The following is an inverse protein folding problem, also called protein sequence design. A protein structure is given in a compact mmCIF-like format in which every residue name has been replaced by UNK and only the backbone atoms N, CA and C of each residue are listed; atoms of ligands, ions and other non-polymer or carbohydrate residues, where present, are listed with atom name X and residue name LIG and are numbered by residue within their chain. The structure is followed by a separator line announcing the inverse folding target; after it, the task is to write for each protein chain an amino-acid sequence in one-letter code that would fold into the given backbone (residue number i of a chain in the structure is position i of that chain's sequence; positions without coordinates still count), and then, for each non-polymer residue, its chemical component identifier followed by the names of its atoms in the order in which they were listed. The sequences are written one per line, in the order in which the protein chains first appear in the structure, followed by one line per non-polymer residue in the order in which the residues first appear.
data_IF_907514638577
#
_entry.id   IF_907514638577
#
_cell.length_a   1.000
_cell.length_b   1.000
_cell.length_c   1.000
_cell.angle_alpha   90.00
_cell.angle_beta   90.00
_cell.angle_gamma   90.00
#
_symmetry.space_group_name_H-M   'P 1'
#
loop_
_entity.id
_entity.type
_entity.pdbx_description
1 polymer ?
#
# COMPACT_ATOMS: atom_id res chain seq x y z
N UNK A 1 -0.65 -19.38 -4.01
CA UNK A 1 -1.04 -17.93 -3.52
C UNK A 1 -1.10 -16.68 -4.27
N UNK A 2 -2.16 -16.00 -3.28
CA UNK A 2 -2.86 -14.36 -3.85
C UNK A 2 -2.27 -13.44 -3.40
N UNK A 3 -1.73 -12.20 -3.85
CA UNK A 3 -1.94 -10.93 -3.06
C UNK A 3 -2.95 -9.99 -3.25
N UNK A 4 -3.43 -9.62 -2.41
CA UNK A 4 -4.41 -8.41 -2.73
C UNK A 4 -4.34 -7.32 -2.24
N UNK A 5 -4.96 -5.96 -2.75
CA UNK A 5 -4.80 -4.94 -1.93
C UNK A 5 -5.68 -3.94 -3.04
N UNK A 6 -6.46 -3.27 -1.99
CA UNK A 6 -6.91 -1.54 -2.22
C UNK A 6 -5.94 -0.84 -3.24
N UNK A 7 -6.69 0.01 -3.64
CA UNK A 7 -6.55 1.61 -4.41
C UNK A 7 -6.56 2.62 -3.92
N UNK A 8 -7.09 3.00 -2.82
CA UNK A 8 -6.96 4.27 -2.61
C UNK A 8 -5.56 4.64 -1.77
N UNK A 9 -5.68 6.09 -1.89
CA UNK A 9 -4.66 6.82 -1.19
C UNK A 9 -5.09 7.67 -0.47
N UNK A 10 -4.50 8.03 0.87
CA UNK A 10 -5.08 9.34 1.72
C UNK A 10 -4.24 9.92 2.09
N UNK A 11 -4.61 12.14 2.72
CA UNK A 11 -3.64 12.90 2.92
C UNK A 11 -4.98 13.24 4.08
N UNK A 12 -4.07 13.24 5.35
CA UNK A 12 -4.72 14.30 6.64
C UNK A 12 -4.47 15.39 5.54
N UNK A 13 -5.48 16.15 6.56
CA UNK A 13 -5.84 17.88 6.57
C UNK A 13 -5.68 18.35 7.40
N UNK A 14 -5.11 19.10 7.97
CA UNK A 14 -5.45 19.91 9.33
C UNK A 14 -6.18 21.42 9.12
N UNK A 15 -7.69 20.89 8.81
CA UNK A 15 -8.34 22.28 8.11
C UNK A 15 -9.24 23.13 9.30
N UNK A 16 -9.65 24.13 9.31
CA UNK A 16 -10.10 25.17 10.06
C UNK A 16 -11.43 24.95 10.94
N UNK A 17 -12.25 23.69 10.46
CA UNK A 17 -13.12 23.09 11.01
C UNK A 17 -13.10 22.11 11.57
N UNK A 18 -11.75 21.37 11.33
CA UNK A 18 -11.09 19.71 12.12
C UNK A 18 -10.22 19.19 11.01
N UNK A 19 -10.05 18.03 11.53
CA UNK A 19 -9.02 16.96 10.80
C UNK A 19 -10.05 16.58 9.40
N UNK A 20 -9.52 16.76 8.19
CA UNK A 20 -9.98 15.99 7.33
C UNK A 20 -8.78 14.86 6.93
N UNK A 21 -9.36 14.19 5.69
CA UNK A 21 -8.90 13.11 5.10
C UNK A 21 -9.13 13.13 3.83
N UNK A 22 -8.02 13.50 2.65
CA UNK A 22 -8.28 13.85 1.14
C UNK A 22 -7.99 12.43 0.72
N UNK A 23 -8.81 11.86 0.01
CA UNK A 23 -9.26 10.05 -0.27
C UNK A 23 -8.77 10.26 -1.64
N UNK A 24 -8.15 9.80 -2.65
CA UNK A 24 -8.57 9.50 -3.72
C UNK A 24 -7.98 7.44 -4.19
N UNK A 25 -9.11 6.97 -5.13
CA UNK A 25 -9.09 5.77 -5.56
C UNK A 25 -8.75 5.63 -7.09
N UNK A 26 -8.00 4.22 -7.50
CA UNK A 26 -7.90 4.26 -8.81
C UNK A 26 -6.73 5.42 -9.63
N UNK A 27 -5.25 5.15 -8.90
CA UNK A 27 -4.30 6.31 -9.11
C UNK A 27 -3.44 5.90 -10.37
N UNK A 28 -3.70 4.22 -10.17
CA UNK A 28 -2.80 3.73 -11.64
C UNK A 28 -1.24 3.20 -10.98
N UNK A 29 -1.27 4.20 -9.82
CA UNK A 29 -0.05 3.89 -8.81
C UNK A 29 -0.36 2.72 -8.28
N UNK A 30 0.15 1.26 -8.04
CA UNK A 30 -0.52 0.12 -7.44
C UNK A 30 0.47 -0.05 -6.34
N UNK A 31 -0.30 -0.77 -5.20
CA UNK A 31 0.66 -1.31 -4.14
C UNK A 31 1.58 -2.20 -3.88
N UNK A 32 0.95 -3.31 -5.24
CA UNK A 32 1.90 -4.50 -5.20
C UNK A 32 2.24 -4.41 -6.77
N UNK A 33 3.69 -4.36 -6.69
CA UNK A 33 3.77 -4.60 -7.91
C UNK A 33 5.02 -6.49 -8.14
N UNK A 34 4.90 -6.27 -9.67
CA UNK A 34 5.66 -7.93 -9.48
C UNK A 34 6.77 -7.41 -10.58
N UNK A 35 7.82 -8.65 -10.94
CA UNK A 35 9.01 -9.17 -11.69
C UNK A 35 8.95 -10.59 -11.60
N UNK A 36 9.61 -11.39 -12.75
CA UNK A 36 9.41 -12.78 -12.89
C UNK A 36 10.42 -13.38 -11.52
N UNK A 37 10.72 -12.54 -11.06
CA UNK A 37 11.91 -13.38 -9.83
C UNK A 37 10.30 -13.43 -8.64
N UNK A 38 9.34 -11.96 -8.46
CA UNK A 38 8.91 -12.50 -7.23
C UNK A 38 8.00 -11.08 -7.52
N UNK A 39 7.24 -11.17 -5.99
CA UNK A 39 6.48 -9.33 -6.04
C UNK A 39 7.02 -8.83 -4.76
N UNK A 40 6.33 -7.59 -4.66
CA UNK A 40 7.07 -6.67 -3.77
C UNK A 40 5.39 -5.96 -3.47
N UNK A 41 5.12 -5.40 -2.01
CA UNK A 41 3.97 -5.31 -1.92
C UNK A 41 4.44 -4.03 -0.40
N UNK A 42 3.97 -2.85 -1.06
CA UNK A 42 4.19 -1.55 -0.35
C UNK A 42 3.00 -0.77 0.96
N UNK A 43 2.93 -0.31 1.46
CA UNK A 43 2.20 0.43 2.04
C UNK A 43 3.08 1.17 3.03
N UNK A 44 2.35 2.57 3.12
CA UNK A 44 3.30 3.98 3.67
C UNK A 44 3.05 5.07 2.63
N UNK A 45 4.25 5.68 3.27
CA UNK A 45 4.52 6.83 2.61
C UNK A 45 4.76 6.94 0.97
N UNK A 46 4.38 7.69 -0.15
CA UNK A 46 3.71 7.24 -1.12
C UNK A 46 5.54 7.79 -1.89
N UNK A 47 6.38 8.72 -1.88
CA UNK A 47 7.53 9.20 -2.05
C UNK A 47 8.65 7.87 -2.00
N UNK A 48 8.76 7.80 -0.54
CA UNK A 48 9.31 6.48 -0.65
C UNK A 48 8.71 5.03 -0.93
N UNK A 49 7.75 4.94 -1.49
CA UNK A 49 7.46 3.66 -2.01
C UNK A 49 7.26 3.91 -3.85
N UNK A 50 7.43 4.83 -4.07
CA UNK A 50 8.14 5.34 -5.75
C UNK A 50 9.45 5.21 -5.84
N UNK A 51 10.41 5.32 -5.03
CA UNK A 51 11.84 4.91 -4.92
C UNK A 51 12.15 3.67 -5.09
N UNK A 52 11.28 2.75 -4.04
CA UNK A 52 11.23 1.64 -4.04
C UNK A 52 10.94 1.06 -5.38
N UNK A 53 9.67 1.37 -5.75
CA UNK A 53 9.61 1.28 -7.19
C UNK A 53 10.03 1.15 -8.42
N UNK A 54 11.38 2.62 -8.63
CA UNK A 54 12.02 2.77 -9.15
C UNK A 54 13.29 1.79 -9.22
N UNK A 55 13.55 1.84 -7.85
CA UNK A 55 14.55 0.44 -7.46
C UNK A 55 14.08 -1.18 -8.24
N UNK A 56 13.15 -1.50 -7.72
CA UNK A 56 12.60 -2.45 -8.21
C UNK A 56 12.07 -2.65 -9.91
N UNK A 57 11.88 -2.07 -10.42
CA UNK A 57 11.88 -2.14 -11.88
C UNK A 57 13.03 -1.58 -12.61
N UNK A 58 14.24 -1.41 -12.24
CA UNK A 58 15.43 -1.43 -12.84
C UNK A 58 15.60 -2.90 -13.43
N UNK A 59 16.52 -2.63 -14.95
CA UNK A 59 16.30 -3.29 -15.90
C UNK A 59 17.17 -4.65 -15.15
N UNK A 60 18.13 -4.14 -14.06
CA UNK A 60 18.59 -5.00 -13.19
C UNK A 60 18.44 -4.95 -11.82
N UNK A 61 17.92 -5.82 -10.83
CA UNK A 61 17.19 -5.91 -10.00
C UNK A 61 19.14 -5.72 -8.47
N UNK A 62 19.54 -4.43 -8.85
CA UNK A 62 21.07 -4.34 -8.06
C UNK A 62 20.69 -4.30 -6.25
N UNK A 63 20.70 -5.37 -5.90
CA UNK A 63 20.97 -5.08 -3.92
C UNK A 63 21.59 -4.03 -3.79
N UNK A 64 22.73 -4.00 -3.82
CA UNK A 64 23.45 -2.57 -3.38
C UNK A 64 22.47 -1.30 -4.01
N UNK A 65 21.95 -1.16 -4.61
CA UNK A 65 21.03 0.48 -5.38
C UNK A 65 19.66 0.76 -4.37
N UNK A 66 19.74 0.03 -3.21
CA UNK A 66 18.76 -0.13 -2.32
C UNK A 66 18.24 1.61 -1.82
N UNK A 67 17.50 2.05 -2.52
CA UNK A 67 16.79 3.40 -1.95
C UNK A 67 16.76 3.40 -0.09
N UNK A 68 17.22 4.61 0.24
CA UNK A 68 16.96 4.98 1.23
C UNK A 68 15.53 5.07 1.65
N UNK A 69 14.85 4.11 2.86
CA UNK A 69 13.67 4.14 3.47
C UNK A 69 13.42 5.13 4.44
N UNK A 70 14.08 6.16 4.50
CA UNK A 70 13.85 7.13 5.31
C UNK A 70 13.12 8.73 4.70
N UNK A 71 12.26 9.33 5.17
CA UNK A 71 11.78 10.58 4.82
C UNK A 71 11.55 11.42 5.81
N UNK A 72 12.80 12.33 6.13
CA UNK A 72 12.83 13.66 7.17
C UNK A 72 12.99 12.39 8.64
N UNK A 73 13.51 12.13 8.52
CA UNK A 73 14.05 11.36 9.92
C UNK A 73 12.63 10.03 10.51
N UNK A 74 11.34 10.14 9.60
CA UNK A 74 10.98 9.10 10.07
C UNK A 74 10.46 8.16 8.92
N UNK A 75 10.28 6.72 8.91
CA UNK A 75 9.93 5.83 8.61
C UNK A 75 8.93 4.97 8.46
N UNK A 76 7.99 5.38 7.19
CA UNK A 76 6.57 5.04 7.17
C UNK A 76 6.44 3.69 6.40
N UNK A 77 7.15 3.17 5.52
CA UNK A 77 6.85 1.95 4.70
C UNK A 77 6.80 0.75 5.06
N UNK A 78 5.91 -0.06 5.14
CA UNK A 78 5.54 -1.60 5.43
C UNK A 78 5.68 -2.42 3.99
N UNK A 79 6.89 -3.50 3.90
CA UNK A 79 7.56 -3.94 2.69
C UNK A 79 7.39 -5.36 3.14
N UNK A 80 6.74 -6.02 2.04
CA UNK A 80 6.46 -7.52 2.15
C UNK A 80 6.96 -8.11 0.58
N UNK A 81 8.27 -8.95 0.81
CA UNK A 81 8.83 -9.21 -0.62
C UNK A 81 8.68 -10.79 -0.61
N UNK A 82 8.19 -11.38 -1.95
CA UNK A 82 7.93 -12.60 -1.76
C UNK A 82 8.84 -13.05 -3.22
N UNK A 83 9.05 -14.38 -3.26
CA UNK A 83 9.78 -14.86 -4.28
C UNK A 83 8.37 -15.61 -5.36
N UNK A 84 8.91 -16.09 -6.38
CA UNK A 84 8.06 -16.49 -7.65
C UNK A 84 7.49 -17.56 -7.05
N UNK A 85 7.70 -18.41 -6.75
CA UNK A 85 7.71 -20.04 -5.60
C UNK A 85 6.80 -19.78 -4.76
N UNK A 86 6.75 -18.47 -3.93
CA UNK A 86 5.93 -17.91 -2.94
C UNK A 86 6.40 -18.06 -1.34
N UNK A 87 8.05 -17.99 -1.71
CA UNK A 87 8.37 -17.80 -0.29
C UNK A 87 8.36 -16.63 -0.15
N UNK A 88 8.18 -16.46 1.51
CA UNK A 88 8.47 -15.13 1.78
C UNK A 88 9.89 -14.61 2.18
N UNK A 89 10.49 -14.16 1.42
CA UNK A 89 11.94 -13.57 1.62
C UNK A 89 12.09 -12.31 2.40
N UNK A 90 11.14 -11.41 2.77
CA UNK A 90 10.95 -10.56 3.23
C UNK A 90 10.12 -9.08 4.05
N UNK A 91 9.82 -9.71 5.02
CA UNK A 91 8.51 -8.67 5.50
C UNK A 91 8.98 -7.50 6.78
N UNK A 92 8.77 -6.59 6.90
CA UNK A 92 8.84 -5.77 7.75
C UNK A 92 7.59 -4.52 7.89
N UNK A 93 7.10 -4.55 9.13
CA UNK A 93 5.71 -3.08 9.26
C UNK A 93 4.67 -4.12 9.97
N UNK A 94 3.43 -3.16 10.63
CA UNK A 94 2.39 -3.79 10.84
C UNK A 94 1.78 -4.84 10.16
N UNK A 95 1.77 -5.84 10.82
CA UNK A 95 1.41 -7.36 10.16
C UNK A 95 0.50 -7.96 11.24
N UNK A 96 -0.70 -8.67 10.65
CA UNK A 96 -1.29 -9.59 10.82
C UNK A 96 -1.20 -10.38 10.60
N UNK A 97 -0.62 -11.74 11.14
CA UNK A 97 -0.95 -13.23 10.61
C UNK A 97 -2.16 -14.47 11.21
N UNK A 98 -2.51 -14.72 9.76
CA UNK A 98 -3.48 -16.10 10.07
C UNK A 98 -2.72 -17.54 10.16
N UNK A 99 -2.80 -17.96 11.05
CA UNK A 99 -1.72 -20.04 11.15
C UNK A 99 -2.76 -20.56 11.01
N UNK A 100 -2.48 -21.61 10.28
CA UNK A 100 -3.44 -23.09 10.35
C UNK A 100 -3.26 -23.71 11.64
N UNK A 101 -4.37 -24.05 12.37
CA UNK A 101 -4.49 -24.22 14.17
C UNK A 101 -4.02 -25.92 13.81
N UNK A 102 -4.08 -26.75 13.47
CA UNK A 102 -3.74 -28.08 12.67
C UNK A 102 -2.08 -28.16 12.79
N UNK A 103 -1.31 -27.36 11.52
CA UNK A 103 -0.01 -27.24 11.40
C UNK A 103 0.68 -26.21 12.12
N UNK A 104 0.23 -25.08 12.45
CA UNK A 104 0.98 -23.60 12.71
C UNK A 104 1.35 -23.20 11.58
N UNK A 105 1.28 -24.03 10.48
CA UNK A 105 2.05 -22.95 8.98
C UNK A 105 1.01 -21.83 8.79
N UNK A 106 1.70 -20.80 8.09
CA UNK A 106 1.32 -19.51 7.88
C UNK A 106 0.45 -19.33 6.89
N UNK A 107 -1.15 -19.53 7.11
CA UNK A 107 -1.98 -19.18 5.94
C UNK A 107 -2.24 -17.92 5.17
N UNK A 108 -1.83 -16.58 5.99
CA UNK A 108 -2.69 -15.26 5.53
C UNK A 108 -1.32 -14.40 6.40
N UNK A 109 -1.23 -13.13 5.42
CA UNK A 109 -0.61 -12.16 6.41
C UNK A 109 -1.46 -10.76 5.74
N UNK A 110 -1.51 -9.77 6.39
CA UNK A 110 -2.16 -8.46 6.27
C UNK A 110 -1.71 -7.68 6.84
N UNK A 111 -1.79 -5.93 6.23
CA UNK A 111 -0.76 -5.05 6.76
C UNK A 111 -1.83 -4.12 6.29
N UNK A 112 -2.19 -2.91 6.87
CA UNK A 112 -2.55 -1.51 6.57
C UNK A 112 -3.66 -1.32 7.55
N UNK A 113 -4.22 0.18 7.39
CA UNK A 113 -5.38 0.11 8.30
C UNK A 113 -6.90 -0.51 7.88
N UNK A 114 -6.88 -1.31 6.83
CA UNK A 114 -8.39 -1.81 7.02
C UNK A 114 -7.84 -3.38 7.86
N UNK A 115 -6.69 -3.50 8.52
CA UNK A 115 -6.27 -5.28 8.75
C UNK A 115 -7.16 -5.62 9.52
N UNK A 116 -7.97 -5.54 10.66
CA UNK A 116 -8.86 -5.98 11.33
C UNK A 116 -9.99 -6.50 10.28
N UNK A 117 -10.66 -5.53 9.77
CA UNK A 117 -11.91 -5.97 9.02
C UNK A 117 -11.73 -7.04 7.96
N UNK A 118 -9.85 -6.54 7.30
CA UNK A 118 -10.03 -7.80 6.16
C UNK A 118 -9.73 -9.47 7.08
N UNK A 119 -8.91 -9.05 8.32
CA UNK A 119 -8.85 -10.63 8.94
C UNK A 119 -10.44 -11.37 9.12
N UNK A 120 -11.15 -10.39 9.93
CA UNK A 120 -12.67 -10.72 9.90
C UNK A 120 -13.22 -11.67 8.81
N UNK A 121 -13.58 -10.78 7.37
CA UNK A 121 -14.08 -11.30 5.95
C UNK A 121 -12.87 -12.46 5.78
N UNK A 122 -11.48 -12.58 5.99
CA UNK A 122 -10.83 -13.98 5.81
C UNK A 122 -11.02 -15.05 6.49
N UNK A 123 -11.52 -15.12 8.19
CA UNK A 123 -11.52 -16.02 8.71
C UNK A 123 -12.92 -16.50 8.08
N UNK A 124 -13.61 -16.07 7.73
CA UNK A 124 -15.11 -16.69 7.08
C UNK A 124 -15.06 -17.05 5.35
N UNK A 125 -14.19 -16.45 4.77
CA UNK A 125 -14.45 -16.88 3.27
C UNK A 125 -12.95 -17.59 2.69
N UNK A 126 -11.72 -17.73 3.68
CA UNK A 126 -10.42 -17.80 3.22
C UNK A 126 -10.23 -17.04 1.51
N UNK A 127 -10.31 -15.84 1.37
CA UNK A 127 -10.50 -15.16 0.10
C UNK A 127 -9.48 -13.89 0.33
N UNK A 128 -8.28 -14.16 -0.06
CA UNK A 128 -7.62 -12.30 -0.31
C UNK A 128 -8.23 -11.45 -0.74
N UNK A 129 -8.74 -11.73 -1.88
CA UNK A 129 -9.56 -10.64 -2.71
C UNK A 129 -10.99 -10.41 -2.13
N UNK A 130 -11.66 -11.24 -1.77
CA UNK A 130 -13.42 -11.00 -0.41
C UNK A 130 -12.88 -10.32 0.96
N UNK A 131 -11.49 -10.56 1.70
CA UNK A 131 -10.95 -9.87 2.36
C UNK A 131 -10.75 -8.45 2.09
N UNK A 132 -10.46 -8.11 1.02
CA UNK A 132 -10.60 -6.04 0.71
C UNK A 132 -11.29 -5.93 0.45
N UNK A 133 -12.71 -6.52 -0.58
CA UNK A 133 -13.62 -6.02 -0.41
C UNK A 133 -14.59 -6.07 0.79
N UNK A 134 -14.19 -6.59 1.60
CA UNK A 134 -15.27 -6.43 2.93
C UNK A 134 -14.45 -5.50 3.56
N UNK A 135 -13.26 -5.18 4.16
CA UNK A 135 -12.59 -3.97 4.39
C UNK A 135 -12.62 -2.54 3.76
N UNK A 136 -13.27 -2.81 2.57
CA UNK A 136 -13.53 -1.24 1.90
C UNK A 136 -14.61 -1.00 2.38
N UNK A 137 -15.37 -2.28 3.07
CA UNK A 137 -17.27 -1.40 3.46
C UNK A 137 -16.71 -0.44 4.78
N UNK A 138 -16.00 -1.17 5.79
CA UNK A 138 -15.38 -0.73 6.71
C UNK A 138 -14.29 0.01 7.15
N UNK A 139 -13.37 0.28 6.90
CA UNK A 139 -12.20 1.01 6.63
C UNK A 139 -12.06 2.52 5.93
N UNK A 140 -12.27 3.45 5.92
CA UNK A 140 -12.62 4.14 5.05
C UNK A 140 -11.16 4.70 4.36
N UNK A 141 -10.01 4.22 5.13
CA UNK A 141 -8.43 4.44 3.69
C UNK A 141 -7.86 2.96 3.30
N UNK A 142 -9.71 2.18 3.02
CA UNK A 142 -9.61 1.01 2.42
C UNK A 142 -10.46 1.33 1.33
N UNK A 143 -10.14 1.45 0.03
CA UNK A 143 -11.24 1.87 -0.86
C UNK A 143 -10.57 1.26 -2.82
N UNK A 144 -11.56 1.46 -3.37
CA UNK A 144 -11.51 1.55 -5.10
C UNK A 144 -11.62 0.55 -5.05
N UNK A 145 -10.86 -0.30 -6.20
CA UNK A 145 -10.91 -1.65 -6.96
C UNK A 145 -10.21 -2.49 -6.64
N UNK A 146 -10.54 -3.78 -6.14
CA UNK A 146 -9.32 -4.67 -5.38
C UNK A 146 -8.61 -5.34 -6.91
N UNK A 147 -7.50 -4.83 -6.33
CA UNK A 147 -6.01 -5.35 -7.48
C UNK A 147 -5.47 -6.41 -6.39
N UNK A 148 -5.54 -7.38 -7.57
CA UNK A 148 -4.54 -8.99 -7.18
C UNK A 148 -3.60 -9.72 -8.35
N UNK A 149 -2.72 -9.75 -7.51
CA UNK A 149 -2.02 -10.73 -8.15
C UNK A 149 -1.48 -12.38 -7.89
N UNK A 150 -1.83 -13.03 -8.67
CA UNK A 150 -1.49 -14.95 -8.66
C UNK A 150 -0.32 -15.38 -8.99
N UNK A 151 0.57 -15.71 -8.10
CA UNK A 151 1.56 -16.24 -8.51
C UNK A 151 2.05 -17.42 -9.56
N UNK A 152 0.99 -17.97 -8.96
CA UNK A 152 1.15 -19.33 -9.99
C UNK A 152 0.89 -19.14 -11.15
N UNK A 153 -0.47 -18.51 -11.79
CA UNK A 153 -0.78 -18.48 -13.07
C UNK A 153 -0.09 -17.11 -13.32
N UNK A 154 0.57 -16.25 -13.08
CA UNK A 154 0.57 -15.20 -13.32
C UNK A 154 -1.00 -13.87 -13.71
N UNK A 155 -1.67 -14.73 -13.31
CA UNK A 155 -3.45 -13.93 -13.42
C UNK A 155 -3.26 -12.57 -12.27
N UNK A 156 -3.63 -11.87 -13.02
CA UNK A 156 -3.74 -10.72 -12.41
C UNK A 156 -4.70 -9.30 -12.73
N UNK A 157 -4.82 -8.24 -12.42
CA UNK A 157 -5.76 -6.91 -12.95
C UNK A 157 -5.08 -5.80 -12.45
N UNK A 158 -4.01 -5.75 -12.51
CA UNK A 158 -2.94 -4.43 -11.96
C UNK A 158 -2.96 -3.87 -13.19
N UNK A 159 -2.88 -2.77 -13.06
CA UNK A 159 -2.49 -1.50 -14.13
C UNK A 159 -1.47 -1.60 -14.43
N UNK A 160 -1.12 -0.99 -15.51
CA UNK A 160 0.40 -0.80 -15.98
C UNK A 160 0.83 0.27 -15.18
N UNK A 161 2.10 -0.36 -14.38
CA UNK A 161 2.84 0.40 -13.65
C UNK A 161 3.24 2.45 -13.78
N UNK A 162 2.93 3.41 -12.87
CA UNK A 162 3.43 4.35 -12.84
C UNK A 162 4.46 4.33 -11.75
N UNK A 163 5.56 4.18 -12.19
CA UNK A 163 6.75 4.69 -11.08
C UNK A 163 6.85 6.35 -10.09
N UNK A 164 6.03 6.99 -10.71
CA UNK A 164 5.73 8.48 -10.80
C UNK A 164 4.72 8.88 -9.35
N UNK A 165 5.07 8.90 -8.33
CA UNK A 165 4.40 9.34 -7.38
C UNK A 165 3.49 10.83 -7.42
N UNK A 166 3.92 11.58 -8.39
CA UNK A 166 2.86 12.18 -8.90
C UNK A 166 1.44 11.92 -9.33
N UNK A 167 1.54 10.85 -10.07
CA UNK A 167 0.26 10.68 -10.40
C UNK A 167 -0.88 10.66 -9.43
N UNK A 168 -0.78 10.04 -7.72
CA UNK A 168 -1.08 10.17 -7.14
C UNK A 168 -1.81 11.20 -6.71
N UNK A 169 -1.14 12.68 -6.55
CA UNK A 169 -1.38 14.06 -6.58
C UNK A 169 -2.05 14.53 -7.71
N UNK A 170 -1.72 14.17 -8.95
CA UNK A 170 -2.51 14.80 -10.22
C UNK A 170 -3.97 14.17 -9.89
N UNK A 171 -4.06 12.65 -9.56
CA UNK A 171 -5.23 11.95 -8.82
C UNK A 171 -6.26 12.69 -7.82
N UNK A 172 -5.59 12.93 -7.04
CA UNK A 172 -5.99 14.02 -5.98
C UNK A 172 -6.39 15.10 -6.39
N UNK A 173 -5.70 15.99 -6.91
CA UNK A 173 -6.00 17.14 -7.28
C UNK A 173 -7.31 17.08 -8.59
N UNK A 174 -7.18 15.93 -9.06
CA UNK A 174 -8.64 15.86 -10.31
C UNK A 174 -9.59 15.32 -9.88
N UNK A 175 -9.69 14.05 -8.75
CA UNK A 175 -11.03 14.43 -8.28
C UNK A 175 -11.01 13.51 -7.06
N UNK A 176 -10.05 13.77 -6.08
CA UNK A 176 -10.22 13.37 -4.98
C UNK A 176 -11.59 14.15 -4.07
N UNK A 177 -11.33 13.53 -3.16
CA UNK A 177 -13.02 13.74 -2.08
C UNK A 177 -12.36 13.91 -0.73
N UNK A 178 -12.93 14.84 0.07
CA UNK A 178 -12.60 15.26 1.33
C UNK A 178 -13.80 14.52 2.13
N UNK A 179 -13.21 13.96 2.95
CA UNK A 179 -14.28 12.91 4.13
C UNK A 179 -13.45 13.84 5.76
N UNK A 180 -14.48 14.46 6.52
CA UNK A 180 -14.09 14.65 7.98
C UNK A 180 -13.73 13.27 8.99
N UNK A 181 -12.54 13.66 9.35
CA UNK A 181 -12.09 12.57 10.72
C UNK A 181 -13.11 12.06 11.39
N UNK A 182 -14.13 13.09 12.08
CA UNK A 182 -15.23 12.75 13.14
C UNK A 182 -15.83 11.64 12.49
N UNK A 183 -16.13 11.79 10.98
CA UNK A 183 -17.60 10.95 10.38
C UNK A 183 -16.52 9.29 9.81
N UNK A 184 -15.25 9.24 10.17
CA UNK A 184 -14.93 8.15 10.07
C UNK A 184 -15.27 7.10 11.10
N UNK A 185 -16.21 7.29 12.13
CA UNK A 185 -16.17 6.44 13.12
C UNK A 185 -18.11 6.36 12.91
N UNK A 186 -18.44 6.69 11.72
CA UNK A 186 -20.35 7.24 11.40
C UNK A 186 -19.86 7.00 10.04
N UNK A 187 -19.07 6.16 9.47
CA UNK A 187 -19.29 5.41 8.12
C UNK A 187 -20.39 4.42 7.93
N UNK A 188 -20.61 3.87 8.94
CA UNK A 188 -22.08 2.86 8.72
C UNK A 188 -23.35 3.66 8.36
N UNK A 189 -23.36 4.84 8.85
CA UNK A 189 -24.66 5.13 9.15
C UNK A 189 -25.57 5.92 7.98
N UNK A 190 -24.81 6.40 6.68
CA UNK A 190 -25.79 7.49 6.04
C UNK A 190 -25.46 8.85 6.45
N UNK A 191 -24.51 9.12 7.04
CA UNK A 191 -24.18 10.71 7.25
C UNK A 191 -22.70 10.88 7.32
N UNK A 192 -21.82 10.47 6.68
CA UNK A 192 -20.47 10.52 6.42
C UNK A 192 -20.73 11.08 5.02
N UNK A 193 -20.33 12.43 5.01
CA UNK A 193 -20.64 13.04 3.44
C UNK A 193 -18.88 13.00 3.25
N UNK A 194 -18.36 12.05 2.29
CA UNK A 194 -17.55 12.50 1.45
C UNK A 194 -18.10 13.69 0.20
N UNK A 195 -17.47 14.61 0.38
CA UNK A 195 -17.65 16.37 -0.84
C UNK A 195 -16.76 16.10 -1.67
N UNK A 196 -16.72 16.42 -3.10
CA UNK A 196 -15.46 17.32 -3.91
C UNK A 196 -14.95 17.91 -2.63
N UNK A 197 -13.64 18.29 -2.73
CA UNK A 197 -12.45 19.05 -2.06
C UNK A 197 -12.64 20.32 -2.38
N UNK A 198 -12.51 20.85 -3.74
CA UNK A 198 -12.91 21.85 -4.42
C UNK A 198 -14.16 22.80 -3.78
N UNK A 199 -15.18 22.11 -3.07
CA UNK A 199 -16.03 22.95 -2.65
C UNK A 199 -15.99 23.08 -1.19
N UNK A 200 -14.81 22.94 -0.75
CA UNK A 200 -14.22 22.97 0.98
C UNK A 200 -13.85 24.63 0.93
N UNK A 201 -14.49 25.19 1.84
CA UNK A 201 -13.59 27.10 1.80
C UNK A 201 -12.42 26.78 1.77
N UNK A 202 -11.62 26.01 2.25
CA UNK A 202 -10.04 25.94 2.07
C UNK A 202 -9.50 25.64 0.86
N UNK A 203 -10.29 25.32 -0.19
CA UNK A 203 -9.66 24.54 -1.53
C UNK A 203 -8.16 25.16 -2.13
N UNK A 204 -8.24 26.30 -1.64
CA UNK A 204 -6.74 27.17 -2.33
C UNK A 204 -5.87 26.62 -1.56
N UNK A 205 -6.25 26.48 0.27
CA UNK A 205 -4.82 26.04 1.03
C UNK A 205 -4.82 24.66 0.64
N UNK A 206 -5.74 23.86 0.37
CA UNK A 206 -5.91 22.24 -0.32
C UNK A 206 -5.11 21.67 -1.56
N UNK A 207 -5.14 23.19 -2.25
CA UNK A 207 -4.33 23.08 -3.70
C UNK A 207 -3.28 23.46 -3.44
N UNK A 208 -2.85 24.21 -2.93
CA UNK A 208 -1.10 24.65 -2.75
C UNK A 208 -0.45 23.78 -1.67
N UNK A 209 -1.18 22.96 -0.65
CA UNK A 209 -0.25 21.68 0.02
C UNK A 209 0.37 20.60 -0.97
N UNK A 210 -0.62 20.52 -1.64
CA UNK A 210 -0.56 19.58 -2.56
C UNK A 210 0.46 19.88 -3.51
N UNK A 211 0.27 20.64 -4.35
CA UNK A 211 1.42 21.41 -5.23
C UNK A 211 2.41 21.78 -5.08
N UNK A 212 2.73 22.24 -3.76
CA UNK A 212 4.22 22.35 -3.06
C UNK A 212 4.51 21.38 -1.67
N UNK A 213 3.86 20.59 -2.19
CA UNK A 213 4.48 19.09 -1.40
C UNK A 213 4.50 19.25 0.21
N UNK A 214 4.15 20.29 0.89
CA UNK A 214 3.75 20.49 2.35
C UNK A 214 2.67 18.96 2.97
N UNK A 215 1.90 18.68 1.93
CA UNK A 215 1.44 17.33 2.66
C UNK A 215 1.45 16.63 1.44
N UNK A 216 1.35 15.09 2.14
CA UNK A 216 1.67 13.22 1.24
C UNK A 216 0.84 12.58 1.23
N UNK A 217 0.13 12.33 0.14
CA UNK A 217 -0.17 10.97 0.11
C UNK A 217 0.68 9.54 0.86
N UNK A 218 -0.47 8.79 1.31
CA UNK A 218 0.24 8.17 1.57
C UNK A 218 -1.00 6.71 1.56
N UNK A 219 -0.67 5.39 1.65
CA UNK A 219 -1.23 4.10 2.35
C UNK A 219 -1.10 3.71 3.52
N UNK A 220 -2.13 4.00 4.30
CA UNK A 220 -1.83 3.51 5.92
C UNK A 220 -1.39 1.95 6.35
N UNK A 221 -0.28 2.39 6.91
CA UNK A 221 0.41 0.76 7.56
C UNK A 221 -0.62 -0.04 8.60
N UNK A 222 -0.95 0.91 9.40
CA UNK A 222 -2.33 -0.02 10.75
C UNK A 222 -1.61 -0.29 11.67
N UNK A 223 -0.67 0.64 11.91
CA UNK A 223 -0.16 0.53 13.27
C UNK A 223 1.32 1.39 13.78
N UNK A 224 2.33 1.27 14.04
CA UNK A 224 3.15 1.98 14.69
C UNK A 224 4.19 2.27 13.40
N UNK A 225 5.31 3.54 13.31
CA UNK A 225 6.09 3.39 12.28
C UNK A 225 7.32 2.27 12.54
N UNK A 226 7.80 2.34 11.53
CA UNK A 226 8.83 0.70 11.70
C UNK A 226 9.97 1.60 11.72
N UNK A 227 10.66 1.23 12.44
CA UNK A 227 12.53 1.08 12.52
C UNK A 227 13.04 0.82 11.00
N UNK A 228 13.73 1.62 10.83
CA UNK A 228 14.68 0.94 9.68
C UNK A 228 15.93 1.08 10.05
N UNK A 229 16.50 0.47 10.30
CA UNK A 229 17.93 -0.90 10.36
C UNK A 229 19.01 -0.93 9.38
N UNK A 230 20.06 -1.23 9.54
CA UNK A 230 21.51 -1.43 8.56
C UNK A 230 20.80 -2.94 8.44
N UNK A 231 20.29 -3.36 9.80
CA UNK A 231 20.21 -5.17 9.79
C UNK A 231 19.21 -5.26 8.47
N UNK A 232 18.17 -4.55 9.07
CA UNK A 232 16.78 -4.76 8.16
C UNK A 232 16.88 -4.71 6.42
N UNK A 233 17.70 -3.16 5.90
CA UNK A 233 18.12 -3.23 5.09
C UNK A 233 19.02 -4.46 4.29
N UNK A 234 19.64 -4.92 4.92
CA UNK A 234 20.39 -6.15 4.88
C UNK A 234 19.58 -7.17 4.19
N UNK A 235 18.83 -7.57 5.26
CA UNK A 235 17.40 -9.03 4.76
C UNK A 235 16.58 -8.43 3.45
N UNK A 236 16.73 -6.82 2.99
CA UNK A 236 16.01 -6.20 1.83
C UNK A 236 16.75 -6.85 0.66
N UNK A 237 17.99 -6.60 0.74
CA UNK A 237 19.14 -6.73 -0.01
C UNK A 237 19.40 -8.01 -0.72
N UNK A 238 19.33 -9.18 0.79
CA UNK A 238 19.52 -10.55 0.22
C UNK A 238 17.90 -11.43 -0.33
N UNK A 239 16.93 -10.76 0.07
CA UNK A 239 15.89 -10.87 -0.69
C UNK A 239 16.15 -10.68 -2.16
N UNK A 240 16.22 -9.55 -2.31
CA UNK A 240 16.50 -8.92 -3.70
C UNK A 240 17.09 -9.71 -4.47
N UNK A 241 18.42 -9.88 -4.16
CA UNK A 241 19.90 -11.21 -4.46
C UNK A 241 18.97 -12.32 -5.19
N UNK A 242 18.30 -13.27 -4.43
CA UNK A 242 17.33 -14.10 -4.09
C UNK A 242 16.19 -14.12 -5.04
N UNK A 243 15.85 -13.10 -5.39
CA UNK A 243 14.81 -12.46 -6.45
C UNK A 243 15.61 -12.88 -7.90
N UNK A 244 16.09 -11.53 -7.77
CA UNK A 244 17.55 -11.68 -9.38
C UNK A 244 17.95 -12.73 -9.62
N UNK A 245 17.93 -13.66 -8.66
CA UNK A 245 18.53 -15.02 -9.07
C UNK A 245 17.47 -16.11 -9.90
N UNK A 246 16.28 -15.87 -9.39
CA UNK A 246 15.31 -16.88 -9.87
C UNK A 246 15.08 -16.22 -11.07
N UNK A 247 14.90 -14.89 -11.52
CA UNK A 247 15.02 -14.19 -12.70
C UNK A 247 15.55 -14.78 -13.90
N UNK A 248 16.99 -14.72 -13.52
CA UNK A 248 17.76 -15.63 -14.47
C UNK A 248 17.72 -17.01 -14.59
N UNK A 249 17.48 -17.98 -13.55
CA UNK A 249 17.14 -19.53 -13.41
C UNK A 249 16.12 -19.30 -14.42
N UNK A 250 14.78 -18.77 -14.22
CA UNK A 250 13.84 -18.56 -15.59
C UNK A 250 14.33 -18.19 -17.21
N UNK A 251 14.63 -17.30 -17.34
CA UNK A 251 15.21 -16.90 -18.68
C UNK A 251 16.67 -17.76 -19.41
N UNK A 252 16.65 -18.86 -18.87
CA UNK A 252 17.93 -20.26 -19.35
C UNK A 252 16.59 -21.04 -19.26
#
# INVERSE_FOLDING_TARGET
MVVACDTRWSVDLPLNDGKHILLVDNTGFNKITYRKGGVLVCAGDGPTIAKMKEWWFAEHLDAEALPDLEHNGYFKVSILMISSNGDRLFDAGPKKAIRNEENQLLHAIFSGSGTDHAVKFFTHCGCAKSSVEGAILLDPRTGGEVKFYELKTGKNNLDDETMNYNSIIESMISKGVLMKATDMYIANSGDAEAVDWKNHPQANDIANWLANGSVKAYAPTGGKDIEWSEEKNNKIKQAARKIAELEKTMNN
#
